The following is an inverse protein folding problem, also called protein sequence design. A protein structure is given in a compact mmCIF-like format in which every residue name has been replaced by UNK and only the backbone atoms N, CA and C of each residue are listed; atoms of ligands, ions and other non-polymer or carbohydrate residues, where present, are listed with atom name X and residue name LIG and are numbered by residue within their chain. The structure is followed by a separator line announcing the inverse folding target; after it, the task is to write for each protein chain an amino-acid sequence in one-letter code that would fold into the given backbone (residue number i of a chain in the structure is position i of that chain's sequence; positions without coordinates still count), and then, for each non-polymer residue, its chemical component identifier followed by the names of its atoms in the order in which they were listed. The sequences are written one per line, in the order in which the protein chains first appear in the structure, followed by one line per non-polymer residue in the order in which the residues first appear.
data_IF_349331427072
#
_entry.id   IF_349331427072
#
_cell.length_a   1.000
_cell.length_b   1.000
_cell.length_c   1.000
_cell.angle_alpha   90.00
_cell.angle_beta   90.00
_cell.angle_gamma   90.00
#
_symmetry.space_group_name_H-M   'P 1'
#
loop_
_entity.id
_entity.type
_entity.pdbx_description
1 polymer ?
#
# COMPACT_ATOMS: atom_id res chain seq x y z
N UNK A 1 1.00 -6.86 19.67
CA UNK A 1 0.59 -5.86 19.80
C UNK A 1 -0.26 -5.17 18.54
N UNK A 2 -1.31 -4.51 18.78
CA UNK A 2 -1.86 -4.35 17.91
C UNK A 2 -1.31 -3.58 17.03
N UNK A 3 -1.39 -3.66 15.11
CA UNK A 3 0.16 -3.22 14.53
C UNK A 3 -1.15 -2.47 13.70
N UNK A 4 -1.19 -1.56 13.83
CA UNK A 4 -2.19 -0.46 13.01
C UNK A 4 -1.06 0.03 12.25
N UNK A 5 -1.72 -0.19 10.86
CA UNK A 5 -0.86 0.41 9.41
C UNK A 5 -1.40 1.62 8.79
N UNK A 6 -1.39 2.87 8.88
CA UNK A 6 -1.47 4.36 8.55
C UNK A 6 -1.55 3.41 7.00
N UNK A 7 -1.89 4.17 6.36
CA UNK A 7 -2.03 4.01 4.26
C UNK A 7 -2.48 5.27 3.99
N UNK A 8 -2.73 5.83 5.04
CA UNK A 8 -3.19 7.67 4.55
C UNK A 8 -4.23 7.38 4.76
N UNK A 9 -5.71 7.44 4.18
CA UNK A 9 -6.88 7.38 3.65
C UNK A 9 -7.50 6.21 4.25
N UNK A 10 -7.03 5.09 4.47
CA UNK A 10 -7.33 3.63 5.11
C UNK A 10 -6.45 3.13 6.56
N UNK A 11 -6.75 2.94 8.12
CA UNK A 11 -6.33 2.01 8.70
C UNK A 11 -6.21 0.87 8.81
N UNK A 12 -6.12 0.28 8.53
CA UNK A 12 -5.51 -0.97 8.52
C UNK A 12 -5.79 -1.74 9.80
N UNK A 13 -6.42 -2.31 10.94
CA UNK A 13 -6.02 -2.71 11.85
C UNK A 13 -5.84 -4.28 12.13
N UNK A 14 -4.69 -4.57 12.51
CA UNK A 14 -4.39 -6.34 13.10
C UNK A 14 -5.71 -7.57 12.12
N UNK A 15 -6.76 -7.50 13.04
CA UNK A 15 -7.83 -8.34 12.87
C UNK A 15 -8.19 -8.46 10.74
N UNK A 16 -7.95 -7.13 10.74
CA UNK A 16 -8.81 -6.74 8.93
C UNK A 16 -7.35 -7.44 8.26
N UNK A 17 -5.70 -7.28 8.42
CA UNK A 17 -5.15 -7.93 8.11
C UNK A 17 -5.23 -9.35 7.71
N UNK A 18 -5.31 -9.68 8.55
CA UNK A 18 -5.64 -11.36 8.90
C UNK A 18 -6.95 -11.83 7.79
N UNK A 19 -8.00 -11.09 7.85
CA UNK A 19 -8.96 -11.64 6.88
C UNK A 19 -8.59 -11.12 5.43
N UNK A 20 -7.55 -9.84 5.34
CA UNK A 20 -7.65 -10.16 3.71
C UNK A 20 -6.26 -10.75 3.47
N UNK A 21 -5.52 -11.28 4.09
CA UNK A 21 -4.06 -12.00 3.83
C UNK A 21 -4.84 -13.72 3.64
N UNK A 22 -5.78 -13.88 4.61
CA UNK A 22 -6.73 -15.28 3.97
C UNK A 22 -7.70 -14.99 3.17
N UNK A 23 -8.22 -13.88 2.77
CA UNK A 23 -9.24 -13.92 1.42
C UNK A 23 -7.88 -14.02 0.19
N UNK A 24 -6.88 -13.26 0.26
CA UNK A 24 -5.64 -13.19 -0.95
C UNK A 24 -4.68 -14.36 -1.33
N UNK A 25 -4.86 -15.12 0.19
CA UNK A 25 -3.77 -16.94 0.39
C UNK A 25 -2.49 -16.06 0.19
N UNK A 26 -2.44 -14.92 0.70
CA UNK A 26 -0.77 -14.43 1.19
C UNK A 26 -0.64 -14.52 2.55
N UNK A 27 0.51 -14.27 2.92
CA UNK A 27 1.05 -14.94 4.53
C UNK A 27 0.68 -13.45 5.29
N UNK A 28 0.40 -13.41 6.15
CA UNK A 28 0.48 -12.76 7.14
C UNK A 28 1.35 -11.75 6.94
N UNK A 29 2.78 -11.89 7.38
CA UNK A 29 4.25 -11.53 7.43
C UNK A 29 4.34 -10.84 6.11
N UNK A 30 3.69 -11.23 4.62
CA UNK A 30 3.98 -10.30 3.53
C UNK A 30 3.07 -8.85 3.98
N UNK A 31 2.34 -8.84 4.53
CA UNK A 31 1.07 -7.87 4.30
C UNK A 31 2.37 -6.62 4.74
N UNK A 32 3.51 -6.49 5.79
CA UNK A 32 4.08 -5.32 6.43
C UNK A 32 4.69 -5.45 4.95
N UNK A 33 5.24 -6.18 4.40
CA UNK A 33 6.12 -6.49 3.29
C UNK A 33 5.93 -5.09 2.13
N UNK A 34 4.37 -5.75 1.93
CA UNK A 34 3.72 -5.02 0.72
C UNK A 34 3.21 -3.52 1.12
N UNK A 35 2.54 -3.21 2.52
CA UNK A 35 2.61 -1.64 2.79
C UNK A 35 4.51 -0.92 2.50
N UNK A 36 5.46 -1.64 2.45
CA UNK A 36 6.47 -0.90 2.56
C UNK A 36 6.94 -0.99 1.33
N UNK A 37 6.33 -2.18 0.64
CA UNK A 37 6.69 -1.73 -0.93
C UNK A 37 5.85 -0.57 -1.82
N UNK A 38 4.45 -0.23 -1.29
CA UNK A 38 3.59 0.53 -1.84
C UNK A 38 4.81 1.96 -1.38
N UNK A 39 5.19 2.07 0.17
CA UNK A 39 5.77 3.30 0.02
C UNK A 39 6.67 3.96 -0.31
N UNK A 40 7.62 2.69 -0.66
CA UNK A 40 8.49 3.21 -1.83
C UNK A 40 8.26 3.42 -3.36
N UNK A 41 7.22 2.54 -3.71
CA UNK A 41 6.73 3.06 -5.17
C UNK A 41 6.48 4.35 -4.80
N UNK A 42 5.59 4.96 -4.00
CA UNK A 42 5.73 6.54 -3.61
C UNK A 42 6.35 7.44 -3.66
N UNK A 43 7.84 7.37 -3.01
CA UNK A 43 9.06 7.65 -2.83
C UNK A 43 10.04 7.62 -4.19
N UNK A 44 9.56 6.18 -4.88
CA UNK A 44 10.92 6.22 -5.86
C UNK A 44 11.10 6.76 -7.44
N UNK A 45 9.57 7.81 -7.54
CA UNK A 45 9.57 7.84 -8.84
C UNK A 45 8.57 9.31 -8.96
N UNK A 46 9.01 10.38 -10.11
CA UNK A 46 8.44 11.43 -10.55
C UNK A 46 6.91 11.09 -10.93
N UNK A 47 6.73 9.95 -11.30
CA UNK A 47 5.02 9.29 -12.32
C UNK A 47 4.15 8.32 -11.82
N UNK A 48 3.24 8.51 -11.33
CA UNK A 48 2.34 7.65 -11.26
C UNK A 48 2.47 6.29 -11.91
N UNK A 49 2.91 6.47 -13.09
CA UNK A 49 3.14 4.95 -14.09
C UNK A 49 3.96 4.52 -13.71
N UNK A 50 5.63 5.09 -13.26
CA UNK A 50 7.01 4.17 -12.88
C UNK A 50 6.67 3.99 -11.48
N UNK A 51 5.61 4.54 -10.82
CA UNK A 51 5.34 3.67 -9.72
C UNK A 51 4.44 2.43 -9.58
N UNK A 52 3.87 2.43 -10.56
CA UNK A 52 2.85 1.12 -10.71
C UNK A 52 4.19 0.51 -11.54
N UNK A 53 4.82 1.00 -12.37
CA UNK A 53 6.28 -0.12 -12.96
C UNK A 53 6.95 -0.72 -11.77
N UNK A 54 7.22 -0.33 -10.97
CA UNK A 54 8.14 -0.48 -9.92
C UNK A 54 7.45 -1.67 -9.25
N UNK A 55 6.06 -1.25 -8.88
CA UNK A 55 5.09 -2.63 -8.05
C UNK A 55 5.67 -3.68 -8.92
N UNK A 56 5.11 -3.74 -10.35
CA UNK A 56 4.85 -4.62 -11.14
C UNK A 56 6.12 -5.48 -11.77
N UNK A 57 7.43 -5.03 -11.14
CA UNK A 57 8.36 -5.19 -10.78
C UNK A 57 9.09 -6.14 -9.29
N UNK A 58 8.23 -5.72 -8.78
CA UNK A 58 8.43 -6.84 -7.25
C UNK A 58 7.66 -7.17 -6.48
N UNK A 59 5.99 -7.46 -7.26
CA UNK A 59 4.93 -8.05 -6.96
C UNK A 59 4.22 -9.01 -7.96
N UNK A 60 3.29 -9.79 -7.39
CA UNK A 60 2.92 -10.75 -8.94
C UNK A 60 1.73 -10.92 -7.79
N UNK A 61 0.85 -11.36 -9.10
CA UNK A 61 -0.76 -11.95 -8.10
C UNK A 61 -1.38 -11.47 -7.42
N UNK A 62 -1.94 -11.90 -6.04
CA UNK A 62 -3.26 -11.05 -5.31
C UNK A 62 -1.69 -10.22 -4.33
N UNK A 63 -0.76 -10.12 -4.05
CA UNK A 63 0.28 -9.48 -3.83
C UNK A 63 -0.02 -7.98 -4.41
N UNK A 64 0.53 -8.02 -5.81
CA UNK A 64 0.50 -6.63 -7.01
C UNK A 64 -1.03 -5.89 -6.35
N UNK A 65 -2.10 -6.67 -6.90
CA UNK A 65 -2.94 -6.08 -6.28
C UNK A 65 -3.40 -5.44 -5.47
N UNK A 66 -2.98 -6.37 -3.92
CA UNK A 66 -2.78 -5.66 -3.02
C UNK A 66 -1.89 -3.79 -3.06
N UNK A 67 -0.63 -4.54 -3.51
CA UNK A 67 0.41 -3.31 -2.88
C UNK A 67 -0.07 -1.96 -4.24
N UNK A 68 -0.85 -2.23 -5.56
CA UNK A 68 -1.49 -1.10 -6.05
C UNK A 68 -2.78 -0.61 -5.16
N UNK A 69 -3.46 -1.52 -4.19
CA UNK A 69 -4.42 -0.73 -3.76
C UNK A 69 -3.85 0.58 -2.77
N UNK A 70 -2.76 -0.16 -1.42
CA UNK A 70 -1.82 0.54 -0.81
C UNK A 70 -1.57 1.91 -0.89
N UNK A 71 -1.03 1.66 -2.63
CA UNK A 71 -0.23 2.44 -3.44
C UNK A 71 -1.36 3.44 -3.53
N UNK A 72 -2.61 3.69 -4.15
CA UNK A 72 -3.55 5.05 -4.55
C UNK A 72 -3.89 5.27 -2.52
N UNK A 73 -4.29 4.52 -2.27
CA UNK A 73 -4.52 5.23 -0.67
C UNK A 73 -3.24 6.00 -0.12
N UNK A 74 -1.90 5.81 -0.02
CA UNK A 74 -0.79 6.96 -0.21
C UNK A 74 -0.84 7.58 -1.01
N UNK A 75 -1.50 7.49 -1.96
CA UNK A 75 -1.39 8.59 -3.18
C UNK A 75 -2.24 9.71 -3.08
N UNK A 76 -3.35 9.42 -2.50
CA UNK A 76 -4.74 10.47 -1.88
C UNK A 76 -4.27 10.90 -1.73
N UNK A 77 -3.96 10.54 0.25
CA UNK A 77 -3.78 11.01 1.07
C UNK A 77 -2.79 12.24 0.73
N UNK A 78 -1.89 12.07 0.11
CA UNK A 78 -0.44 13.04 -0.22
C UNK A 78 -1.50 14.59 -0.98
N UNK A 79 -1.74 13.98 -1.82
CA UNK A 79 -3.04 15.23 -2.78
C UNK A 79 -3.61 16.49 -2.00
N UNK A 80 -4.66 15.52 -0.75
CA UNK A 80 -4.99 16.35 0.39
C UNK A 80 -4.03 17.20 1.56
N UNK A 81 -2.87 16.52 1.63
CA UNK A 81 -2.21 17.53 2.30
C UNK A 81 -1.84 18.72 1.54
N UNK A 82 -1.56 18.57 0.07
CA UNK A 82 -0.82 19.76 -0.67
C UNK A 82 -2.48 20.55 -0.75
N UNK A 83 -3.46 20.38 -0.80
CA UNK A 83 -4.55 21.35 -1.44
C UNK A 83 -4.74 21.76 0.61
N UNK A 84 -4.85 21.64 1.43
CA UNK A 84 -5.18 22.58 2.72
C UNK A 84 -3.81 23.36 2.86
N UNK A 85 -2.85 23.38 2.26
CA UNK A 85 -1.69 24.09 2.05
C UNK A 85 -1.58 25.77 1.21
N UNK A 86 -2.88 25.96 0.43
CA UNK A 86 -2.99 27.00 -0.27
C UNK A 86 -4.10 27.90 0.12
#
# INVERSE_FOLDING_TARGET
MPTDYDLGTLTVVGHDVDKLTQALGISDDRFDDLVNLARKAWEHEDTISESIEYLAANSNGSELVLALVFFGRIWEDSQDEETEGE
#
